data_IF_113884634143
#
_entry.id   IF_113884634143
#
_cell.length_a   1.000
_cell.length_b   1.000
_cell.length_c   1.000
_cell.angle_alpha   90.00
_cell.angle_beta   90.00
_cell.angle_gamma   90.00
#
_symmetry.space_group_name_H-M   'P 1'
#
loop_
_entity.id
_entity.type
_entity.pdbx_description
1 polymer ?
#
# COMPACT_ATOMS: atom_id res chain seq x y z
N UNK A 1 -27.11 26.46 35.71
CA UNK A 1 -27.24 25.33 34.37
C UNK A 1 -26.39 24.22 34.56
N UNK A 2 -26.38 23.05 35.54
CA UNK A 2 -24.92 22.56 35.59
C UNK A 2 -26.25 21.03 34.51
N UNK A 3 -25.39 21.21 33.44
CA UNK A 3 -25.88 19.80 33.33
C UNK A 3 -24.86 18.69 32.66
N UNK A 4 -24.52 17.77 33.61
CA UNK A 4 -24.60 16.21 33.73
C UNK A 4 -23.28 16.34 32.86
N UNK A 5 -21.58 16.07 33.26
CA UNK A 5 -20.40 15.40 33.15
C UNK A 5 -20.85 13.98 32.75
N UNK A 6 -21.17 13.82 31.42
CA UNK A 6 -22.02 12.46 31.16
C UNK A 6 -20.21 11.01 31.79
N UNK A 7 -20.72 10.37 32.57
CA UNK A 7 -19.54 9.75 33.07
C UNK A 7 -18.82 8.61 31.79
N UNK A 8 -18.09 9.11 30.97
CA UNK A 8 -17.32 8.56 29.83
C UNK A 8 -16.36 7.40 30.74
N UNK A 9 -16.31 7.20 31.93
CA UNK A 9 -15.15 6.47 32.31
C UNK A 9 -15.25 4.87 31.81
N UNK A 10 -16.75 4.13 32.13
CA UNK A 10 -17.21 2.75 31.51
C UNK A 10 -16.78 2.86 30.05
N UNK A 11 -17.10 3.71 29.25
CA UNK A 11 -16.39 3.71 28.07
C UNK A 11 -15.16 3.63 27.50
N UNK A 12 -14.49 4.19 28.84
CA UNK A 12 -13.02 4.55 28.33
C UNK A 12 -12.40 3.16 28.96
N UNK A 13 -13.18 2.72 29.91
CA UNK A 13 -12.89 0.93 30.55
C UNK A 13 -12.67 0.58 29.15
N UNK A 14 -13.94 0.15 28.77
CA UNK A 14 -14.38 -1.12 27.83
C UNK A 14 -13.51 -0.60 26.34
N UNK A 15 -13.58 0.62 25.97
CA UNK A 15 -11.96 0.72 24.79
C UNK A 15 -10.85 0.42 25.17
N UNK A 16 -10.25 0.78 26.47
CA UNK A 16 -8.63 -0.12 27.07
C UNK A 16 -8.56 -1.64 26.83
N UNK A 17 -10.22 -2.16 26.95
CA UNK A 17 -10.22 -3.55 27.21
C UNK A 17 -10.33 -4.40 25.45
N UNK A 18 -10.53 -3.53 24.34
CA UNK A 18 -10.29 -3.69 23.23
C UNK A 18 -9.18 -3.98 22.31
N UNK A 19 -8.57 -4.67 22.37
CA UNK A 19 -7.67 -4.58 21.24
C UNK A 19 -7.49 -5.83 19.56
N UNK A 20 -7.40 -5.72 18.30
CA UNK A 20 -6.73 -6.48 17.47
C UNK A 20 -5.63 -6.27 16.55
N UNK A 21 -5.40 -7.22 16.20
CA UNK A 21 -4.00 -7.40 15.35
C UNK A 21 -4.07 -6.14 13.84
N UNK A 22 -3.08 -5.42 14.63
CA UNK A 22 -2.75 -4.15 13.22
C UNK A 22 -1.21 -4.24 13.24
N UNK A 23 -1.19 -4.49 11.60
CA UNK A 23 0.48 -4.22 11.29
C UNK A 23 0.72 -2.29 10.90
N UNK A 24 2.15 -2.72 10.55
CA UNK A 24 2.75 -0.91 10.37
C UNK A 24 2.11 -0.76 8.90
N UNK A 25 2.17 -1.49 7.60
CA UNK A 25 2.64 -1.52 6.38
C UNK A 25 1.30 -0.91 5.73
N UNK A 26 1.55 -0.43 4.91
CA UNK A 26 0.02 -0.03 4.18
C UNK A 26 0.66 1.32 3.13
N UNK A 27 -0.04 0.31 1.89
CA UNK A 27 0.06 1.58 0.71
C UNK A 27 -0.24 3.03 0.86
N UNK A 28 0.11 4.43 0.77
CA UNK A 28 0.17 5.42 0.44
C UNK A 28 -0.96 6.11 0.50
N UNK A 29 -1.92 5.59 -0.55
CA UNK A 29 -3.53 5.63 -1.03
C UNK A 29 -4.40 5.29 0.43
N UNK A 30 -3.99 3.82 0.70
CA UNK A 30 -4.92 3.64 2.20
C UNK A 30 -5.14 4.33 3.37
N UNK A 31 -2.86 5.10 3.38
CA UNK A 31 -2.91 5.93 5.11
C UNK A 31 -3.85 7.22 4.71
N UNK A 32 -3.85 7.68 3.06
CA UNK A 32 -5.05 8.88 3.19
C UNK A 32 -6.51 8.90 2.97
N UNK A 33 -6.84 7.60 2.72
CA UNK A 33 -8.28 7.73 3.00
C UNK A 33 -8.20 6.71 4.62
N UNK A 34 -7.53 6.59 5.33
CA UNK A 34 -7.84 5.92 6.87
C UNK A 34 -8.28 4.70 7.07
N UNK A 35 -7.73 4.14 6.00
CA UNK A 35 -8.84 2.07 5.75
C UNK A 35 -8.53 1.91 7.20
N UNK A 36 -9.61 1.33 7.48
CA UNK A 36 -9.15 -0.01 8.32
C UNK A 36 -8.29 -0.76 8.42
N UNK A 37 -7.24 -0.77 9.25
CA UNK A 37 -6.21 -1.96 9.04
C UNK A 37 -6.89 -3.48 9.95
N UNK A 38 -6.40 -4.64 9.20
CA UNK A 38 -6.90 -5.47 9.80
C UNK A 38 -5.56 -6.71 9.05
N UNK A 39 -5.23 -7.46 9.80
CA UNK A 39 -4.17 -8.59 9.44
C UNK A 39 -5.22 -9.91 9.47
N UNK A 40 -5.24 -10.15 8.33
CA UNK A 40 -5.87 -11.95 7.59
C UNK A 40 -4.88 -12.98 7.63
N UNK A 41 -3.60 -12.22 7.21
CA UNK A 41 -2.28 -13.36 7.82
C UNK A 41 -0.71 -12.04 8.32
N UNK A 42 -0.03 -12.85 9.05
CA UNK A 42 1.04 -11.76 8.93
C UNK A 42 2.57 -11.78 8.76
N UNK A 43 3.29 -10.96 8.82
CA UNK A 43 4.28 -10.93 7.31
C UNK A 43 4.36 -11.37 6.25
N UNK A 44 5.82 -11.92 5.75
CA UNK A 44 5.69 -12.00 4.49
C UNK A 44 6.19 -13.93 4.14
N UNK A 45 5.14 -14.50 3.48
CA UNK A 45 5.29 -16.19 3.05
C UNK A 45 7.25 -16.20 2.35
N UNK A 46 6.84 -14.97 1.44
CA UNK A 46 8.34 -14.58 0.47
C UNK A 46 9.36 -14.40 1.54
N UNK A 47 9.62 -13.88 2.19
CA UNK A 47 10.67 -12.66 2.79
C UNK A 47 12.35 -12.95 2.39
N UNK A 48 12.15 -13.20 0.95
CA UNK A 48 13.75 -13.64 0.77
C UNK A 48 13.81 -12.11 -0.47
N UNK A 49 13.12 -11.37 -0.56
CA UNK A 49 13.24 -10.00 -1.89
C UNK A 49 14.90 -9.64 -1.15
N UNK A 50 15.41 -8.94 -1.87
CA UNK A 50 17.42 -8.10 -1.04
C UNK A 50 16.67 -6.96 -1.23
N UNK A 51 15.81 -6.13 -1.39
CA UNK A 51 15.62 -4.73 -1.40
C UNK A 51 14.27 -4.38 0.33
N UNK A 52 13.68 -5.13 0.37
CA UNK A 52 12.55 -5.36 1.01
C UNK A 52 13.25 -5.38 2.79
N UNK A 53 12.96 -4.53 3.56
CA UNK A 53 13.32 -4.50 4.81
C UNK A 53 12.21 -4.28 6.12
N UNK A 54 10.69 -4.71 5.16
CA UNK A 54 9.61 -4.54 6.22
C UNK A 54 9.59 -5.75 6.99
N UNK A 55 9.35 -7.35 6.77
CA UNK A 55 9.22 -8.21 7.41
C UNK A 55 10.37 -8.72 7.91
N UNK A 56 11.94 -8.43 7.11
CA UNK A 56 12.95 -8.82 7.63
C UNK A 56 12.75 -9.46 9.51
N UNK A 57 13.62 -10.95 9.52
CA UNK A 57 13.75 -11.02 11.09
C UNK A 57 12.33 -11.56 11.63
N UNK A 58 11.26 -11.77 11.04
CA UNK A 58 9.79 -11.87 11.37
C UNK A 58 9.38 -13.15 10.52
N UNK A 59 8.67 -14.12 11.14
CA UNK A 59 8.16 -15.03 10.45
C UNK A 59 6.76 -15.21 9.63
N UNK A 60 6.52 -15.66 8.80
CA UNK A 60 5.32 -15.72 8.04
C UNK A 60 4.32 -16.55 9.48
N UNK A 61 3.11 -15.95 9.31
CA UNK A 61 1.84 -16.45 10.07
C UNK A 61 0.72 -16.39 9.10
N UNK A 62 0.39 -17.57 9.40
CA UNK A 62 -1.20 -18.02 8.35
C UNK A 62 -1.96 -17.69 9.60
N UNK A 63 -3.26 -17.00 9.49
CA UNK A 63 -4.05 -16.93 10.66
C UNK A 63 -5.44 -17.93 10.63
N UNK A 64 -6.04 -18.61 11.50
CA UNK A 64 -7.32 -19.35 11.70
C UNK A 64 -8.16 -18.44 11.70
N UNK A 65 -9.65 -19.03 10.88
CA UNK A 65 -10.78 -17.87 9.93
C UNK A 65 -11.44 -16.94 11.56
N UNK A 66 -11.86 -17.96 12.46
CA UNK A 66 -12.14 -17.92 13.79
C UNK A 66 -11.13 -16.48 14.49
N UNK A 67 -9.70 -16.48 14.29
CA UNK A 67 -9.61 -15.19 14.97
C UNK A 67 -9.73 -14.42 14.35
N UNK A 68 -9.83 -14.13 12.96
CA UNK A 68 -10.16 -13.27 12.19
C UNK A 68 -11.26 -12.93 12.53
N UNK A 69 -12.33 -13.64 12.49
CA UNK A 69 -13.47 -13.23 12.54
C UNK A 69 -13.60 -12.41 14.05
N UNK A 70 -12.79 -13.09 15.57
CA UNK A 70 -13.11 -12.30 16.39
C UNK A 70 -12.25 -10.89 16.34
N UNK A 71 -11.33 -10.60 15.09
CA UNK A 71 -11.12 -9.85 15.49
C UNK A 71 -11.40 -8.73 14.23
N UNK A 72 -12.73 -8.92 13.70
CA UNK A 72 -13.62 -7.78 13.29
C UNK A 72 -14.78 -7.88 14.50
N UNK A 73 -15.15 -8.46 15.27
CA UNK A 73 -15.91 -8.57 16.25
C UNK A 73 -15.32 -7.45 16.95
N UNK A 74 -14.18 -7.46 17.48
CA UNK A 74 -13.51 -6.47 18.51
C UNK A 74 -13.41 -5.17 17.43
N UNK A 75 -13.17 -4.99 16.41
CA UNK A 75 -13.63 -3.60 15.54
C UNK A 75 -14.87 -3.37 15.83
N UNK A 76 -15.90 -3.77 15.47
CA UNK A 76 -17.55 -3.42 15.64
C UNK A 76 -17.54 -2.84 17.25
N UNK A 77 -17.29 -4.05 17.65
CA UNK A 77 -17.11 -3.23 19.47
C UNK A 77 -16.74 -2.02 19.49
N UNK A 78 -15.13 -1.71 19.57
CA UNK A 78 -14.87 -0.29 19.06
C UNK A 78 -15.92 0.44 18.86
N UNK A 79 -16.07 0.31 17.38
CA UNK A 79 -16.69 1.11 16.58
C UNK A 79 -18.48 1.57 17.81
N UNK A 80 -18.73 0.35 17.98
CA UNK A 80 -20.37 0.78 18.81
C UNK A 80 -19.75 1.72 19.94
N UNK A 81 -19.09 1.37 20.75
CA UNK A 81 -18.49 2.52 22.07
C UNK A 81 -17.98 3.51 22.00
N UNK A 82 -17.38 3.97 20.35
CA UNK A 82 -17.41 4.85 20.34
C UNK A 82 -18.24 5.97 19.77
N UNK A 83 -18.83 5.14 18.75
CA UNK A 83 -20.53 5.73 18.51
C UNK A 83 -21.50 6.43 19.55
N UNK A 84 -21.17 5.43 20.81
CA UNK A 84 -22.49 5.42 22.28
C UNK A 84 -21.69 6.51 22.80
N UNK A 85 -20.22 6.59 22.88
CA UNK A 85 -20.16 8.47 23.32
C UNK A 85 -20.44 9.29 22.53
N UNK A 86 -20.50 9.26 20.83
CA UNK A 86 -20.69 10.62 20.28
C UNK A 86 -22.05 10.56 20.72
N UNK A 87 -22.97 9.62 20.41
CA UNK A 87 -24.70 10.15 21.22
C UNK A 87 -24.44 10.58 22.45
N UNK A 88 -23.43 9.95 23.43
CA UNK A 88 -23.79 10.57 24.84
C UNK A 88 -23.36 12.65 24.94
N UNK A 89 -22.41 12.52 23.86
CA UNK A 89 -21.67 14.01 23.96
C UNK A 89 -23.25 14.80 22.83
N UNK A 90 -24.48 14.19 22.19
CA UNK A 90 -25.49 15.04 21.87
C UNK A 90 -24.75 15.20 19.97
N UNK A 91 -23.99 14.56 19.73
CA UNK A 91 -23.45 14.69 18.26
C UNK A 91 -24.30 13.43 17.22
N UNK A 92 -25.12 13.06 17.42
CA UNK A 92 -25.52 11.93 16.81
C UNK A 92 -24.92 10.95 16.22
N UNK A 93 -24.06 10.27 16.62
CA UNK A 93 -23.04 9.28 16.10
C UNK A 93 -22.25 9.66 15.74
N UNK A 94 -22.63 11.31 15.15
CA UNK A 94 -21.25 11.35 14.31
C UNK A 94 -19.27 11.52 14.95
N UNK A 95 -18.35 10.65 14.48
CA UNK A 95 -16.95 11.32 14.92
C UNK A 95 -16.57 12.12 14.76
N UNK A 96 -16.07 13.22 15.57
CA UNK A 96 -15.52 14.04 15.60
C UNK A 96 -14.19 14.64 16.78
N UNK A 97 -13.65 15.54 16.39
CA UNK A 97 -12.38 16.06 17.12
C UNK A 97 -12.96 15.99 18.31
N UNK A 98 -13.84 16.65 18.65
CA UNK A 98 -14.63 16.63 20.09
C UNK A 98 -15.19 14.92 21.23
N UNK A 99 -15.85 14.49 20.14
CA UNK A 99 -15.57 13.32 20.60
C UNK A 99 -14.21 12.33 21.10
N UNK A 100 -13.12 12.80 19.96
CA UNK A 100 -11.59 12.27 20.06
C UNK A 100 -11.20 13.09 21.58
N UNK A 101 -11.13 14.13 21.71
CA UNK A 101 -10.77 15.38 22.70
C UNK A 101 -11.93 14.83 23.90
N UNK A 102 -12.58 14.65 24.41
CA UNK A 102 -13.43 14.06 25.36
C UNK A 102 -13.02 12.55 25.86
N UNK A 103 -12.60 11.44 24.77
CA UNK A 103 -12.10 10.27 25.52
C UNK A 103 -11.19 10.50 25.57
N UNK A 104 -10.39 11.31 25.07
CA UNK A 104 -8.82 11.06 25.84
C UNK A 104 -8.41 12.31 26.79
N UNK A 105 -9.62 13.18 26.97
CA UNK A 105 -9.57 13.94 28.26
C UNK A 105 -9.85 12.75 29.80
N UNK A 106 -10.55 11.65 29.41
CA UNK A 106 -11.09 11.18 30.41
C UNK A 106 -10.16 9.64 30.77
N UNK A 107 -9.08 9.32 29.33
CA UNK A 107 -8.46 8.28 29.30
C UNK A 107 -7.09 8.75 27.96
N UNK A 108 -6.33 9.44 28.54
CA UNK A 108 -4.93 9.81 28.13
C UNK A 108 -4.48 8.87 27.08
N UNK A 109 -4.18 7.25 27.95
CA UNK A 109 -3.56 6.12 27.42
C UNK A 109 -4.16 5.51 25.84
N UNK A 110 -5.78 5.83 25.80
CA UNK A 110 -6.23 5.43 24.82
C UNK A 110 -5.05 6.02 23.42
N UNK A 111 -4.25 7.18 23.48
CA UNK A 111 -3.54 6.73 22.39
C UNK A 111 -2.55 6.08 21.73
N UNK A 112 -2.05 5.05 23.09
CA UNK A 112 -1.19 4.01 22.97
C UNK A 112 -1.81 2.73 22.57
N UNK A 113 -3.17 2.66 22.45
CA UNK A 113 -4.19 1.39 22.10
C UNK A 113 -4.56 1.68 20.10
N UNK A 114 -3.49 0.69 19.53
CA UNK A 114 -3.25 0.92 18.16
C UNK A 114 -4.92 0.40 17.64
N UNK A 115 -5.80 -0.49 18.47
CA UNK A 115 -7.19 -0.59 17.87
C UNK A 115 -7.81 0.37 17.72
N UNK A 116 -8.02 1.45 19.00
CA UNK A 116 -8.69 2.76 19.08
C UNK A 116 -8.45 3.12 18.20
N UNK A 117 -7.13 3.72 17.98
CA UNK A 117 -6.78 4.95 17.38
C UNK A 117 -6.89 4.77 15.76
N UNK A 118 -6.66 3.27 14.82
CA UNK A 118 -6.95 3.15 13.64
C UNK A 118 -8.86 2.97 13.51
N UNK A 119 -9.50 2.66 14.73
CA UNK A 119 -10.96 2.26 14.16
C UNK A 119 -11.48 4.16 14.32
N UNK A 120 -10.95 4.83 15.54
CA UNK A 120 -11.36 5.83 15.48
C UNK A 120 -11.31 7.02 14.41
N UNK A 121 -9.79 6.87 13.88
CA UNK A 121 -9.53 7.79 12.28
C UNK A 121 -10.73 6.96 11.45
N UNK A 122 -10.37 5.67 11.12
CA UNK A 122 -11.54 5.21 9.82
C UNK A 122 -12.92 5.63 10.10
N UNK A 123 -13.51 5.53 11.24
CA UNK A 123 -14.74 6.10 11.09
C UNK A 123 -14.49 7.75 11.18
N UNK A 124 -13.76 8.29 11.60
CA UNK A 124 -13.52 10.27 11.59
C UNK A 124 -13.24 10.60 9.67
N UNK A 125 -13.39 9.24 9.40
CA UNK A 125 -12.87 9.61 7.69
C UNK A 125 -13.90 9.05 6.78
N UNK A 126 -14.82 8.57 7.92
CA UNK A 126 -16.51 8.13 7.09
C UNK A 126 -16.79 6.92 7.27
N UNK A 127 -15.37 5.94 7.49
CA UNK A 127 -15.80 4.44 8.13
C UNK A 127 -16.06 3.70 6.67
N UNK A 128 -15.44 4.02 5.51
CA UNK A 128 -15.81 3.43 4.44
C UNK A 128 -14.75 2.59 3.54
N UNK A 129 -13.74 2.07 3.90
CA UNK A 129 -12.27 1.62 3.55
C UNK A 129 -11.46 0.50 4.02
N UNK A 130 -11.30 -0.73 3.78
CA UNK A 130 -10.65 -1.23 4.74
C UNK A 130 -9.22 -1.94 4.05
N UNK A 131 -8.34 -2.14 4.46
CA UNK A 131 -6.82 -2.56 4.10
C UNK A 131 -6.56 -3.60 5.19
N UNK A 132 -6.92 -5.12 4.10
CA UNK A 132 -6.08 -6.49 4.44
C UNK A 132 -4.59 -6.19 4.48
N UNK A 133 -4.09 -6.78 5.21
CA UNK A 133 -2.38 -5.93 5.47
C UNK A 133 -1.60 -7.00 5.53
N UNK A 134 -0.08 -7.15 5.34
CA UNK A 134 0.54 -7.95 5.39
C UNK A 134 0.67 -8.32 3.59
N UNK A 135 2.08 -9.39 3.38
CA UNK A 135 2.35 -9.31 2.45
C UNK A 135 1.89 -9.76 1.01
N UNK A 136 0.81 -10.83 1.50
CA UNK A 136 -0.02 -11.67 0.79
C UNK A 136 -1.41 -12.20 1.02
N UNK A 137 -2.49 -11.68 1.25
CA UNK A 137 -3.40 -12.13 2.09
C UNK A 137 -4.14 -12.93 0.61
N UNK A 138 -3.55 -13.03 -0.36
CA UNK A 138 -4.10 -13.98 -1.47
C UNK A 138 -3.30 -15.55 -1.29
N UNK A 139 -2.90 -15.55 -0.10
CA UNK A 139 -2.02 -17.11 0.11
C UNK A 139 -3.08 -17.71 1.17
N UNK A 140 -3.66 -17.17 1.41
CA UNK A 140 -5.29 -17.91 2.20
C UNK A 140 -5.71 -18.80 1.06
N UNK A 141 -6.37 -19.81 2.42
CA UNK A 141 -7.38 -21.23 1.22
C UNK A 141 -8.41 -20.10 1.11
N UNK A 142 -8.86 -20.48 -0.14
CA UNK A 142 -10.02 -19.96 -0.97
C UNK A 142 -11.34 -19.67 -0.18
N UNK A 143 -11.68 -21.06 0.62
CA UNK A 143 -13.02 -20.92 1.35
C UNK A 143 -12.90 -19.69 2.82
N UNK A 144 -11.80 -20.26 3.35
CA UNK A 144 -11.50 -19.49 4.64
C UNK A 144 -11.25 -17.97 4.04
N UNK A 145 -10.47 -17.48 3.60
CA UNK A 145 -10.74 -16.49 3.55
C UNK A 145 -12.03 -15.44 2.38
N UNK A 146 -13.00 -16.45 2.21
CA UNK A 146 -13.91 -15.60 1.23
C UNK A 146 -15.09 -15.65 2.30
N UNK A 147 -14.81 -16.46 3.69
CA UNK A 147 -15.68 -16.33 4.81
C UNK A 147 -15.41 -15.32 5.68
N UNK A 148 -13.98 -14.64 6.24
CA UNK A 148 -13.57 -13.98 6.30
C UNK A 148 -13.87 -12.56 5.59
N UNK A 149 -14.20 -12.29 4.80
CA UNK A 149 -14.75 -11.44 3.70
C UNK A 149 -16.12 -11.16 4.00
N UNK A 150 -16.99 -12.00 3.86
CA UNK A 150 -17.87 -11.91 3.91
C UNK A 150 -18.34 -11.44 5.52
N UNK A 151 -17.60 -11.86 6.62
CA UNK A 151 -18.05 -12.00 7.62
C UNK A 151 -17.37 -10.20 7.78
N UNK A 152 -16.17 -9.94 7.66
CA UNK A 152 -15.65 -8.30 6.91
C UNK A 152 -17.18 -7.53 6.82
N UNK A 153 -17.86 -7.40 5.49
CA UNK A 153 -19.18 -7.10 5.21
C UNK A 153 -20.35 -6.91 5.80
N UNK A 154 -20.38 -8.22 6.31
CA UNK A 154 -21.54 -8.59 6.66
C UNK A 154 -21.51 -7.48 8.11
N UNK A 155 -20.25 -7.72 8.99
CA UNK A 155 -20.18 -7.23 10.18
C UNK A 155 -20.25 -5.23 9.89
N UNK A 156 -19.55 -5.08 9.06
CA UNK A 156 -19.17 -3.85 8.79
C UNK A 156 -19.62 -3.38 7.36
N UNK A 157 -20.84 -2.59 7.38
CA UNK A 157 -21.96 -2.96 6.25
C UNK A 157 -21.59 -1.47 5.15
N UNK A 158 -20.77 -0.52 6.17
CA UNK A 158 -20.67 0.67 5.25
C UNK A 158 -19.30 0.89 4.53
N UNK A 159 -18.39 -0.61 4.82
CA UNK A 159 -17.35 -0.35 3.63
C UNK A 159 -17.90 -0.71 2.40
N UNK A 160 -16.98 0.05 1.35
CA UNK A 160 -17.69 0.40 0.14
C UNK A 160 -16.13 -0.13 -0.53
N UNK A 161 -14.83 -0.37 0.24
CA UNK A 161 -13.51 -0.90 -0.93
C UNK A 161 -13.10 -1.55 0.43
N UNK A 162 -12.73 -3.02 0.01
CA UNK A 162 -11.66 -3.93 0.56
C UNK A 162 -10.46 -3.92 -0.06
N UNK A 163 -9.50 -3.86 0.45
CA UNK A 163 -8.16 -3.88 -0.63
C UNK A 163 -6.91 -5.05 0.38
N UNK A 164 -6.23 -5.12 -0.40
CA UNK A 164 -4.98 -5.99 -0.26
C UNK A 164 -3.70 -6.45 -1.04
N UNK A 165 -2.85 -6.28 -0.22
CA UNK A 165 -1.40 -6.67 -1.15
C UNK A 165 -1.43 -8.24 -1.42
N UNK A 166 -0.95 -8.07 -2.31
CA UNK A 166 -0.83 -9.91 -3.31
C UNK A 166 0.50 -9.92 -4.09
N UNK A 167 0.66 -11.04 -3.89
CA UNK A 167 2.38 -11.84 -5.17
C UNK A 167 1.76 -12.10 -5.86
N UNK A 168 2.09 -11.35 -6.96
CA UNK A 168 1.75 -11.77 -8.52
C UNK A 168 2.35 -13.58 -8.49
N UNK A 169 3.28 -14.50 -8.34
CA UNK A 169 3.13 -15.54 -7.98
C UNK A 169 2.44 -16.31 -7.22
N UNK A 170 1.71 -15.93 -6.32
CA UNK A 170 0.24 -16.25 -5.82
C UNK A 170 -0.89 -16.29 -6.48
N UNK A 171 -1.31 -14.66 -7.36
CA UNK A 171 -2.22 -15.41 -7.92
C UNK A 171 -1.78 -15.82 -9.95
N UNK A 172 -0.93 -15.83 -10.19
CA UNK A 172 -0.44 -16.68 -11.16
C UNK A 172 -0.82 -17.96 -10.53
N UNK A 173 -0.61 -18.71 -9.48
CA UNK A 173 -0.94 -20.12 -9.47
C UNK A 173 -2.58 -20.31 -8.77
N UNK A 174 -2.75 -19.50 -8.68
CA UNK A 174 -4.65 -19.57 -8.23
C UNK A 174 -5.25 -20.16 -9.43
N UNK A 175 -6.74 -21.01 -9.31
CA UNK A 175 -7.45 -20.91 -10.18
C UNK A 175 -8.14 -19.64 -10.67
N UNK A 176 -8.92 -19.50 -11.85
CA UNK A 176 -9.28 -18.23 -12.35
C UNK A 176 -10.77 -17.88 -11.32
N UNK A 177 -11.57 -19.06 -10.74
CA UNK A 177 -12.73 -19.56 -10.53
C UNK A 177 -12.53 -19.05 -9.10
N UNK A 178 -11.60 -19.33 -8.61
CA UNK A 178 -10.98 -18.84 -6.78
C UNK A 178 -10.92 -17.20 -6.92
N UNK A 179 -10.34 -16.94 -7.93
CA UNK A 179 -9.93 -15.29 -8.27
C UNK A 179 -11.46 -14.71 -7.96
N UNK A 180 -12.37 -15.08 -8.97
CA UNK A 180 -13.57 -14.69 -9.14
C UNK A 180 -14.39 -15.04 -7.87
N UNK A 181 -14.45 -15.83 -7.35
CA UNK A 181 -14.53 -16.10 -5.78
C UNK A 181 -14.60 -15.23 -4.63
N UNK A 182 -13.36 -15.41 -5.04
CA UNK A 182 -12.51 -14.02 -3.27
C UNK A 182 -13.08 -12.71 -3.90
N UNK A 183 -13.39 -12.50 -5.24
CA UNK A 183 -13.98 -10.70 -5.32
C UNK A 183 -15.36 -10.39 -5.29
N UNK A 184 -16.14 -11.83 -5.59
CA UNK A 184 -17.56 -11.83 -5.05
C UNK A 184 -17.62 -11.74 -3.96
N UNK A 185 -17.18 -12.51 -3.11
CA UNK A 185 -17.35 -12.20 -1.90
C UNK A 185 -16.84 -10.90 -0.95
N UNK A 186 -16.33 -9.95 -1.68
CA UNK A 186 -16.13 -8.62 -0.96
C UNK A 186 -14.77 -8.11 -1.47
N UNK A 187 -13.77 -8.69 -2.10
CA UNK A 187 -12.22 -7.88 -2.11
C UNK A 187 -12.19 -7.44 -3.38
N UNK A 188 -12.58 -5.88 -3.24
CA UNK A 188 -12.29 -5.29 -4.53
C UNK A 188 -11.14 -5.21 -5.10
N UNK A 189 -9.66 -4.73 -4.51
CA UNK A 189 -8.79 -4.04 -5.29
C UNK A 189 -7.58 -4.92 -4.52
N UNK A 190 -6.08 -4.91 -5.61
CA UNK A 190 -5.41 -5.80 -5.06
C UNK A 190 -3.96 -4.74 -5.59
N UNK A 191 -3.00 -4.51 -4.76
CA UNK A 191 -1.73 -3.83 -4.86
C UNK A 191 -1.08 -5.20 -4.82
N UNK A 192 -0.36 -4.93 -6.16
CA UNK A 192 0.65 -6.06 -6.44
C UNK A 192 1.93 -5.32 -6.58
N UNK A 193 3.07 -5.96 -6.15
CA UNK A 193 4.76 -5.41 -5.85
C UNK A 193 5.13 -6.24 -6.90
N UNK A 194 5.42 -5.49 -8.60
CA UNK A 194 6.22 -5.93 -9.39
C UNK A 194 7.55 -5.63 -9.52
N UNK A 195 7.55 -4.32 -9.00
CA UNK A 195 8.75 -3.87 -8.94
C UNK A 195 9.97 -3.86 -10.06
N UNK A 196 9.93 -4.97 -11.11
CA UNK A 196 10.58 -4.61 -12.00
C UNK A 196 10.08 -6.00 -12.94
N UNK A 197 10.10 -5.98 -14.16
CA UNK A 197 9.61 -6.67 -15.29
C UNK A 197 10.82 -7.52 -16.14
N UNK A 198 11.93 -7.02 -15.38
CA UNK A 198 13.27 -7.84 -16.29
C UNK A 198 13.69 -8.92 -15.74
N UNK A 199 13.54 -10.04 -16.24
CA UNK A 199 13.65 -11.60 -15.38
C UNK A 199 15.29 -11.31 -15.19
N UNK A 200 16.47 -10.74 -15.11
CA UNK A 200 17.41 -10.70 -14.78
C UNK A 200 16.97 -10.40 -13.98
N UNK A 201 17.01 -8.84 -13.36
CA UNK A 201 16.60 -8.46 -12.27
C UNK A 201 15.65 -8.97 -10.89
N UNK A 202 14.92 -10.01 -11.21
CA UNK A 202 13.78 -10.47 -10.56
C UNK A 202 14.79 -11.65 -9.73
N UNK A 203 15.82 -12.49 -10.67
CA UNK A 203 16.31 -13.28 -9.99
C UNK A 203 17.70 -12.38 -9.38
N UNK A 204 18.42 -11.51 -9.36
CA UNK A 204 19.55 -10.72 -8.63
C UNK A 204 18.23 -10.46 -7.17
N UNK A 205 17.28 -10.06 -7.15
CA UNK A 205 16.58 -9.33 -6.26
C UNK A 205 15.65 -10.30 -5.65
N UNK A 206 15.86 -11.65 -5.87
CA UNK A 206 15.48 -12.79 -5.25
C UNK A 206 13.89 -12.43 -5.16
N UNK A 207 13.15 -11.94 -6.08
CA UNK A 207 11.58 -11.61 -6.42
C UNK A 207 10.94 -13.16 -5.86
N UNK A 208 11.40 -14.23 -6.29
CA UNK A 208 10.98 -15.44 -6.68
C UNK A 208 9.30 -15.84 -7.76
N UNK A 209 9.40 -15.04 -9.10
CA UNK A 209 8.66 -14.63 -10.18
C UNK A 209 9.19 -14.60 -11.10
N UNK A 210 9.05 -14.89 -12.30
CA UNK A 210 9.31 -14.56 -13.69
C UNK A 210 8.06 -13.21 -14.14
N UNK A 211 8.52 -12.87 -15.24
CA UNK A 211 7.81 -11.82 -15.90
C UNK A 211 6.75 -12.35 -16.34
N UNK A 212 6.53 -13.42 -17.01
CA UNK A 212 5.26 -14.15 -17.34
C UNK A 212 4.13 -14.76 -16.50
N UNK A 213 5.10 -14.95 -15.49
CA UNK A 213 3.68 -15.51 -14.19
C UNK A 213 3.44 -14.05 -13.35
N UNK A 214 3.94 -12.50 -13.70
CA UNK A 214 3.73 -11.35 -13.44
C UNK A 214 2.37 -11.13 -14.33
N UNK A 215 2.64 -11.25 -15.62
CA UNK A 215 1.59 -11.06 -16.71
C UNK A 215 0.28 -12.03 -16.37
N UNK A 216 0.68 -13.39 -16.12
CA UNK A 216 -0.24 -14.23 -15.54
C UNK A 216 -1.64 -13.99 -14.85
N UNK A 217 -0.46 -13.68 -13.62
CA UNK A 217 -1.15 -13.29 -12.38
C UNK A 217 -2.16 -12.11 -12.56
N UNK A 218 -1.51 -10.94 -13.26
CA UNK A 218 -2.15 -9.21 -13.23
C UNK A 218 -3.55 -9.54 -13.81
N UNK A 219 -3.29 -10.27 -15.42
CA UNK A 219 -4.62 -10.67 -16.10
C UNK A 219 -5.48 -11.23 -15.49
N UNK A 220 -5.06 -12.51 -14.82
CA UNK A 220 -6.00 -13.08 -14.17
C UNK A 220 -7.02 -12.33 -13.32
N UNK A 221 -6.40 -11.36 -12.63
CA UNK A 221 -6.77 -10.89 -11.39
C UNK A 221 -7.87 -9.88 -11.94
N UNK A 222 -7.57 -8.82 -13.44
CA UNK A 222 -8.45 -8.22 -13.79
C UNK A 222 -9.95 -9.20 -14.48
N UNK A 223 -9.10 -10.15 -15.01
CA UNK A 223 -10.40 -11.00 -15.61
C UNK A 223 -11.57 -11.50 -14.13
N UNK A 224 -11.08 -11.28 -13.26
CA UNK A 224 -11.64 -12.15 -12.42
C UNK A 224 -12.74 -10.93 -11.82
N UNK A 225 -12.51 -9.42 -12.13
CA UNK A 225 -13.23 -8.22 -11.59
C UNK A 225 -12.42 -7.37 -10.47
N UNK A 226 -11.17 -7.93 -10.17
CA UNK A 226 -9.86 -6.91 -9.50
C UNK A 226 -9.80 -5.49 -10.19
N UNK A 227 -9.86 -4.83 -9.00
CA UNK A 227 -9.15 -3.65 -9.18
C UNK A 227 -7.78 -3.28 -9.70
N UNK A 228 -6.81 -3.53 -9.98
CA UNK A 228 -5.10 -3.75 -10.02
C UNK A 228 -4.47 -2.33 -9.91
N UNK A 229 -3.65 -2.12 -9.30
CA UNK A 229 -2.70 -1.25 -8.86
C UNK A 229 -1.46 -2.13 -8.83
N UNK A 230 -0.52 -2.18 -9.96
CA UNK A 230 0.77 -2.68 -9.48
C UNK A 230 2.03 -1.20 -9.38
N UNK A 231 3.13 -1.66 -8.51
CA UNK A 231 3.86 -1.15 -8.27
C UNK A 231 5.72 -1.21 -9.33
N UNK A 232 6.37 -0.19 -9.57
CA UNK A 232 7.28 -0.64 -10.12
C UNK A 232 8.31 0.07 -9.44
N UNK A 233 9.85 -0.12 -9.38
CA UNK A 233 10.54 0.35 -8.55
C UNK A 233 11.60 0.74 -9.86
N UNK A 234 11.58 2.60 -9.87
CA UNK A 234 12.85 2.99 -10.84
C UNK A 234 14.21 2.81 -10.13
N UNK A 235 15.15 2.71 -10.53
CA UNK A 235 16.60 2.40 -10.33
C UNK A 235 16.99 1.12 -10.02
N UNK A 236 16.18 0.42 -9.78
CA UNK A 236 16.38 -1.09 -9.36
C UNK A 236 17.77 -1.62 -9.99
N UNK A 237 18.08 -1.63 -10.67
CA UNK A 237 18.94 -1.86 -12.01
C UNK A 237 20.30 -1.22 -11.93
N UNK A 238 19.72 -0.04 -10.95
CA UNK A 238 21.34 0.76 -10.90
C UNK A 238 21.58 1.42 -12.67
N UNK A 239 22.78 2.16 -12.30
CA UNK A 239 23.56 3.00 -13.54
C UNK A 239 23.69 2.08 -14.83
N UNK A 240 23.80 0.60 -13.86
CA UNK A 240 23.99 -0.51 -15.66
C UNK A 240 22.96 -1.27 -16.31
N UNK A 241 21.84 -1.01 -16.09
CA UNK A 241 20.69 -1.47 -15.79
C UNK A 241 19.44 -1.02 -16.17
N UNK A 242 19.38 0.38 -15.97
CA UNK A 242 18.17 1.21 -15.92
C UNK A 242 17.60 1.29 -17.48
N UNK A 243 18.45 1.16 -18.03
CA UNK A 243 17.45 1.30 -19.72
C UNK A 243 16.51 -0.17 -20.06
N UNK A 244 17.40 -1.31 -19.66
CA UNK A 244 17.10 -2.55 -20.07
C UNK A 244 15.72 -2.85 -19.18
N UNK A 245 16.03 -2.55 -17.78
CA UNK A 245 14.69 -2.11 -17.09
C UNK A 245 13.55 -1.67 -16.57
N UNK A 246 13.59 -0.66 -17.97
CA UNK A 246 12.59 0.24 -17.73
C UNK A 246 11.99 -0.27 -18.92
N UNK A 247 12.71 -0.80 -20.47
CA UNK A 247 12.08 -1.60 -21.78
C UNK A 247 11.68 -2.47 -21.02
N UNK A 248 11.97 -3.62 -20.44
CA UNK A 248 11.11 -5.00 -19.94
C UNK A 248 9.86 -5.03 -18.97
N UNK A 249 10.36 -3.73 -17.97
CA UNK A 249 8.90 -3.26 -17.12
C UNK A 249 7.95 -2.93 -18.12
N UNK A 250 8.29 -1.64 -18.87
CA UNK A 250 7.10 -1.37 -19.66
C UNK A 250 6.68 -2.05 -20.78
N UNK A 251 7.07 -3.63 -21.18
CA UNK A 251 6.68 -4.26 -21.71
C UNK A 251 5.74 -5.14 -20.73
N UNK A 252 5.89 -5.22 -19.57
CA UNK A 252 5.46 -6.72 -18.67
C UNK A 252 3.90 -5.71 -18.28
N UNK A 253 3.93 -4.47 -17.82
CA UNK A 253 2.92 -3.44 -17.33
C UNK A 253 1.68 -2.92 -18.93
N UNK A 254 2.61 -2.83 -20.02
CA UNK A 254 1.77 -2.88 -20.97
C UNK A 254 0.84 -4.02 -21.50
N UNK A 255 1.67 -5.54 -20.90
CA UNK A 255 0.61 -6.46 -21.49
C UNK A 255 -0.15 -6.74 -20.38
N UNK A 256 -0.02 -6.36 -18.84
CA UNK A 256 -1.02 -6.59 -17.74
C UNK A 256 -2.07 -5.79 -18.19
N UNK A 257 -1.95 -4.60 -18.36
CA UNK A 257 -2.54 -3.28 -18.32
C UNK A 257 -3.37 -2.94 -17.09
N UNK A 258 -2.59 -2.95 -15.95
CA UNK A 258 -3.21 -2.61 -14.38
C UNK A 258 -4.32 -1.24 -14.76
N UNK A 259 -4.96 -1.17 -13.78
CA UNK A 259 -5.60 0.10 -13.39
C UNK A 259 -4.50 1.32 -12.66
N UNK A 260 -4.17 0.79 -12.27
CA UNK A 260 -2.66 1.75 -11.50
C UNK A 260 -1.38 0.90 -11.77
N UNK A 261 -0.83 2.00 -12.06
CA UNK A 261 1.15 1.87 -11.90
C UNK A 261 1.41 3.00 -10.97
N UNK A 262 2.27 2.49 -9.75
CA UNK A 262 3.04 3.40 -9.36
C UNK A 262 4.32 3.26 -9.28
N UNK A 263 4.51 4.16 -9.21
CA UNK A 263 6.18 4.86 -9.08
C UNK A 263 6.75 4.86 -7.15
N UNK A 264 7.22 3.77 -7.20
CA UNK A 264 7.88 3.61 -5.94
C UNK A 264 9.51 3.50 -5.94
N UNK A 265 10.43 4.56 -6.46
CA UNK A 265 11.76 4.62 -6.42
C UNK A 265 13.01 4.57 -5.30
N UNK A 266 13.67 3.44 -5.64
CA UNK A 266 14.71 2.46 -5.10
C UNK A 266 15.19 3.63 -3.93
N UNK A 267 14.82 3.19 -3.08
CA UNK A 267 15.59 3.76 -1.58
C UNK A 267 16.63 2.67 -1.17
N UNK A 268 17.83 1.80 -0.69
CA UNK A 268 18.14 1.02 -0.34
C UNK A 268 18.47 1.64 0.85
N UNK A 269 18.03 0.20 1.60
CA UNK A 269 17.62 0.08 3.20
C UNK A 269 18.89 -0.52 3.99
N UNK A 270 19.36 0.48 5.23
CA UNK A 270 20.10 -0.52 6.41
C UNK A 270 19.35 -1.84 6.68
N UNK A 271 19.93 -2.90 6.90
CA UNK A 271 19.68 -3.94 7.17
C UNK A 271 19.30 -4.86 6.11
N UNK A 272 19.68 -5.00 4.79
CA UNK A 272 19.18 -5.18 3.44
C UNK A 272 19.82 -5.49 2.47
N UNK A 273 20.11 -7.33 2.05
CA UNK A 273 21.12 -7.54 1.34
C UNK A 273 21.74 -6.17 0.06
N UNK A 274 20.78 -5.64 -0.68
CA UNK A 274 20.91 -4.33 -1.35
C UNK A 274 21.24 -3.40 -1.38
N UNK A 275 21.37 -3.08 0.38
CA UNK A 275 22.09 -2.15 0.77
C UNK A 275 23.51 -1.85 0.66
N UNK A 276 23.69 -3.43 1.02
CA UNK A 276 25.26 -3.94 1.17
C UNK A 276 25.85 -4.19 -0.27
N UNK A 277 25.04 -4.49 -1.17
CA UNK A 277 25.33 -4.19 -2.98
C UNK A 277 25.45 -2.82 -3.01
N UNK A 278 24.97 -2.10 -2.58
CA UNK A 278 25.52 -0.17 -2.74
C UNK A 278 26.37 0.14 -2.14
N UNK A 279 26.30 -0.23 -0.52
CA UNK A 279 27.94 -0.02 -0.17
C UNK A 279 29.20 -0.75 -0.12
N UNK A 280 29.11 -1.19 -0.74
CA UNK A 280 30.28 -2.80 -1.37
C UNK A 280 30.47 -2.28 -2.84
N UNK A 281 30.20 -1.03 -3.80
CA UNK A 281 30.32 -0.54 -4.96
C UNK A 281 30.03 -1.95 -6.07
N UNK A 282 28.89 -2.86 -5.27
CA UNK A 282 28.42 -4.09 -6.48
C UNK A 282 27.21 -3.45 -7.01
N UNK A 283 26.57 -2.46 -6.69
CA UNK A 283 25.44 -1.83 -7.14
C UNK A 283 25.54 -0.43 -7.30
N UNK A 284 25.66 0.28 -8.22
CA UNK A 284 25.84 1.64 -8.67
C UNK A 284 24.57 2.12 -8.65
N UNK A 285 24.24 3.53 -7.82
CA UNK A 285 23.21 4.05 -8.35
C UNK A 285 23.22 5.20 -8.94
N UNK A 286 21.94 4.86 -9.64
CA UNK A 286 22.21 6.25 -10.79
C UNK A 286 21.72 7.71 -10.39
N UNK A 287 22.12 8.63 -11.02
CA UNK A 287 22.14 9.73 -10.74
C UNK A 287 20.86 10.46 -10.80
N UNK A 288 20.22 11.61 -10.30
CA UNK A 288 19.08 12.40 -10.19
C UNK A 288 18.58 12.22 -11.83
N UNK A 289 19.16 12.68 -12.82
CA UNK A 289 19.11 12.78 -14.19
C UNK A 289 19.01 11.50 -14.62
N UNK A 290 19.75 10.48 -14.31
CA UNK A 290 20.11 9.24 -14.97
C UNK A 290 18.18 8.28 -14.75
N UNK A 291 17.99 8.74 -13.48
CA UNK A 291 16.79 8.22 -12.97
C UNK A 291 15.39 8.77 -14.14
N UNK A 292 15.81 10.49 -13.89
CA UNK A 292 14.50 11.07 -15.13
C UNK A 292 14.83 10.34 -16.71
N UNK A 293 16.03 9.49 -16.93
CA UNK A 293 16.33 9.20 -18.25
C UNK A 293 15.63 8.26 -18.33
N UNK A 294 15.19 6.86 -17.28
CA UNK A 294 14.67 5.68 -17.15
C UNK A 294 13.15 5.53 -16.69
N UNK A 295 12.93 6.85 -15.95
CA UNK A 295 11.26 7.47 -16.79
C UNK A 295 10.83 7.89 -17.68
N UNK A 296 11.42 8.52 -18.52
CA UNK A 296 10.84 8.74 -19.89
C UNK A 296 11.29 7.35 -20.82
N UNK A 297 12.07 6.59 -20.07
CA UNK A 297 12.00 5.10 -21.35
C UNK A 297 10.84 4.40 -21.16
N UNK A 298 10.64 4.02 -19.75
CA UNK A 298 9.72 3.57 -19.66
C UNK A 298 8.33 3.65 -19.44
N UNK A 299 7.91 5.52 -18.92
CA UNK A 299 6.70 5.97 -19.83
C UNK A 299 6.72 6.10 -21.11
N UNK A 300 7.63 6.34 -21.90
CA UNK A 300 7.45 6.15 -23.44
C UNK A 300 7.00 4.42 -23.91
N UNK A 301 7.69 4.02 -23.30
CA UNK A 301 7.17 2.49 -23.77
C UNK A 301 6.05 1.91 -23.25
N UNK A 302 5.34 2.70 -22.36
CA UNK A 302 3.75 2.05 -22.14
C UNK A 302 3.09 2.42 -22.56
N UNK A 303 2.34 1.37 -23.63
CA UNK A 303 0.98 1.28 -24.03
C UNK A 303 -0.42 0.66 -23.07
N UNK A 304 -0.83 1.66 -22.19
CA UNK A 304 -2.24 1.39 -20.93
C UNK A 304 -3.28 2.05 -21.04
N UNK A 305 -4.17 2.04 -20.70
CA UNK A 305 -5.25 2.65 -20.49
C UNK A 305 -5.17 3.36 -18.58
N UNK A 306 -4.21 3.18 -17.90
CA UNK A 306 -3.88 3.10 -16.62
C UNK A 306 -4.01 4.72 -16.03
N UNK A 307 -4.15 4.55 -14.92
CA UNK A 307 -3.47 5.73 -14.23
C UNK A 307 -2.28 5.75 -13.15
N UNK A 308 -1.37 6.69 -13.79
CA UNK A 308 0.25 6.75 -13.82
C UNK A 308 -0.07 7.46 -12.17
N UNK A 309 0.36 6.82 -11.30
CA UNK A 309 0.65 7.67 -9.98
C UNK A 309 2.25 7.40 -9.59
N UNK A 310 3.01 9.20 -9.08
CA UNK A 310 3.96 9.54 -8.15
C UNK A 310 3.81 10.00 -6.58
N UNK A 311 2.60 9.22 -6.06
CA UNK A 311 2.34 9.53 -4.66
C UNK A 311 3.10 8.93 -3.76
N UNK A 312 4.11 8.50 -3.73
CA UNK A 312 4.73 8.40 -2.65
C UNK A 312 6.18 9.38 -2.62
N UNK A 313 6.42 9.71 -1.60
CA UNK A 313 7.23 10.91 -1.22
C UNK A 313 8.65 10.77 -1.94
N UNK A 314 9.19 9.31 -2.07
CA UNK A 314 10.89 9.06 -2.71
C UNK A 314 10.40 9.65 -4.55
N UNK A 315 9.24 9.95 -4.83
CA UNK A 315 8.93 11.11 -6.77
C UNK A 315 9.81 12.22 -5.97
N UNK A 316 10.75 12.47 -5.57
CA UNK A 316 11.17 14.08 -5.15
C UNK A 316 11.71 14.74 -6.06
N UNK A 317 11.67 14.26 -7.05
CA UNK A 317 12.36 15.26 -8.35
C UNK A 317 11.52 16.64 -8.65
N UNK A 318 12.85 17.67 -8.52
CA UNK A 318 12.28 18.92 -8.40
C UNK A 318 11.85 19.54 -9.96
N UNK A 319 10.95 20.51 -10.33
CA UNK A 319 10.47 21.41 -11.43
C UNK A 319 11.40 22.33 -11.39
N UNK A 320 11.31 23.26 -12.17
CA UNK A 320 12.05 24.58 -12.45
C UNK A 320 11.98 25.64 -11.33
N UNK A 321 10.80 25.67 -10.16
CA UNK A 321 10.81 26.65 -9.47
C UNK A 321 10.92 26.01 -8.00
N UNK A 322 11.92 24.83 -8.02
CA UNK A 322 12.35 23.99 -6.79
C UNK A 322 11.19 23.53 -6.14
N UNK A 323 9.58 23.37 -6.92
CA UNK A 323 8.44 22.51 -6.08
C UNK A 323 8.72 20.84 -6.84
N UNK A 324 7.53 20.03 -6.56
CA UNK A 324 7.57 18.94 -7.07
C UNK A 324 7.45 18.74 -8.32
N UNK A 325 8.20 17.36 -9.30
CA UNK A 325 8.01 17.58 -10.75
C UNK A 325 6.36 16.74 -11.42
N UNK A 326 5.98 16.19 -10.52
CA UNK A 326 5.13 15.10 -10.49
C UNK A 326 3.69 15.69 -9.54
N UNK A 327 2.67 15.55 -9.90
CA UNK A 327 1.16 15.37 -8.62
C UNK A 327 1.37 14.09 -7.75
N UNK A 328 1.36 14.27 -6.68
CA UNK A 328 1.36 13.62 -5.62
C UNK A 328 0.21 13.45 -4.76
N UNK A 329 -0.52 13.19 -5.44
CA UNK A 329 -2.43 12.44 -5.38
C UNK A 329 -2.32 10.99 -5.78
N UNK A 330 -3.38 10.35 -5.03
CA UNK A 330 -3.48 9.16 -5.89
C UNK A 330 -4.18 8.71 -6.95
N UNK A 331 -4.65 9.72 -7.87
CA UNK A 331 -5.04 9.32 -8.71
C UNK A 331 -4.28 9.38 -9.96
N UNK A 332 -2.99 9.97 -9.61
CA UNK A 332 -1.64 10.45 -10.92
C UNK A 332 -2.37 10.50 -12.05
N UNK A 333 -1.99 10.38 -13.38
CA UNK A 333 -2.22 10.56 -14.69
C UNK A 333 -2.72 9.58 -15.42
N UNK A 334 -4.00 10.00 -15.87
CA UNK A 334 -4.45 9.20 -17.04
C UNK A 334 -4.35 8.55 -18.40
N UNK A 335 -3.73 7.30 -18.63
CA UNK A 335 -2.93 7.01 -19.66
C UNK A 335 -4.24 6.76 -20.87
N UNK A 336 -4.33 7.02 -22.25
CA UNK A 336 -2.87 7.84 -22.89
C UNK A 336 -2.94 9.04 -22.91
N UNK A 337 -4.37 9.70 -22.09
CA UNK A 337 -4.19 11.57 -22.63
C UNK A 337 -3.19 12.24 -22.21
N UNK A 338 -2.91 11.95 -20.86
CA UNK A 338 -2.05 12.64 -20.08
C UNK A 338 -0.56 11.83 -20.40
N UNK A 339 -0.73 10.98 -20.96
CA UNK A 339 1.19 10.39 -21.33
C UNK A 339 1.53 11.36 -22.45
N UNK A 340 1.52 12.30 -22.82
CA UNK A 340 2.63 13.52 -23.47
C UNK A 340 2.63 14.60 -22.00
N UNK A 341 1.65 14.77 -21.09
CA UNK A 341 2.22 15.69 -20.21
C UNK A 341 3.21 14.91 -19.11
N UNK A 342 3.26 13.70 -18.89
CA UNK A 342 4.37 13.34 -18.01
C UNK A 342 5.58 13.24 -18.53
N UNK A 343 5.62 12.98 -19.82
CA UNK A 343 6.78 13.08 -20.38
C UNK A 343 7.38 14.73 -20.33
N UNK A 344 6.35 15.62 -20.95
CA UNK A 344 6.89 16.79 -20.82
C UNK A 344 7.24 17.48 -19.71
N UNK A 345 7.30 16.77 -18.86
CA UNK A 345 7.42 17.40 -17.30
C UNK A 345 8.73 16.73 -16.96
N UNK A 346 9.10 14.69 -17.20
CA UNK A 346 9.92 14.80 -17.19
C UNK A 346 11.44 15.30 -18.01
N UNK A 347 11.41 15.90 -19.60
CA UNK A 347 11.92 16.79 -20.04
C UNK A 347 12.08 18.36 -19.12
N UNK A 348 10.86 18.35 -18.65
CA UNK A 348 11.38 19.62 -17.88
C UNK A 348 12.29 18.98 -16.51
N UNK A 349 12.16 18.47 -15.61
CA UNK A 349 13.29 17.73 -14.88
C UNK A 349 14.26 17.83 -15.29
N UNK A 350 14.84 16.82 -16.85
CA UNK A 350 15.93 16.84 -17.32
C UNK A 350 16.86 18.24 -17.59
N UNK A 351 15.76 19.37 -17.75
CA UNK A 351 16.28 20.62 -17.89
C UNK A 351 16.53 21.31 -16.55
N UNK A 352 16.33 21.18 -15.73
CA UNK A 352 16.52 21.27 -14.05
C UNK A 352 18.03 21.23 -13.71
N UNK A 353 19.10 22.20 -13.11
CA UNK A 353 20.54 22.07 -12.73
C UNK A 353 20.50 20.48 -11.52
N UNK A 354 21.57 19.33 -12.10
CA UNK A 354 20.70 18.40 -11.16
C UNK A 354 21.50 18.29 -9.60
N UNK A 355 22.28 19.15 -9.08
CA UNK A 355 22.21 19.20 -7.87
C UNK A 355 20.93 20.15 -7.12
N UNK A 356 20.07 20.57 -7.93
CA UNK A 356 18.30 20.94 -7.32
C UNK A 356 17.44 19.57 -6.63
N UNK A 357 18.18 18.16 -7.35
CA UNK A 357 17.01 16.73 -7.66
C UNK A 357 17.56 16.21 -5.88
N UNK A 358 16.95 15.77 -5.14
CA UNK A 358 16.98 14.96 -4.15
C UNK A 358 17.61 13.85 -4.58
N UNK A 359 19.15 14.08 -4.07
CA UNK A 359 19.41 13.03 -4.20
C UNK A 359 19.32 11.33 -3.58
N UNK A 360 19.30 10.48 -4.27
CA UNK A 360 18.62 8.98 -3.39
C UNK A 360 19.92 9.00 -2.15
N UNK A 361 21.52 9.12 -2.03
CA UNK A 361 22.10 8.84 -1.35
C UNK A 361 21.50 9.35 0.24
N UNK A 362 21.02 11.02 -0.11
CA UNK A 362 20.50 11.76 1.14
C UNK A 362 19.28 11.08 1.59
N UNK A 363 18.26 10.81 0.62
CA UNK A 363 16.61 9.97 1.58
C UNK A 363 18.00 8.43 1.92
N UNK A 364 18.55 8.05 1.68
CA UNK A 364 18.92 7.08 2.46
C UNK A 364 19.69 7.02 4.12
N UNK A 365 20.10 8.17 4.06
CA UNK A 365 20.26 8.71 5.48
C UNK A 365 18.71 9.29 6.57
N UNK A 366 17.70 9.37 5.66
CA UNK A 366 16.58 9.27 6.43
C UNK A 366 16.13 8.31 6.79
N UNK A 367 15.72 7.96 8.28
CA UNK A 367 15.33 6.31 8.95
C UNK A 367 13.51 6.49 8.33
N UNK A 368 13.84 4.91 7.98
CA UNK A 368 12.53 4.19 7.59
C UNK A 368 11.10 4.46 8.38
N UNK A 369 10.46 4.76 9.07
CA UNK A 369 8.92 5.15 9.41
C UNK A 369 8.41 3.50 10.03
#
# INVERSE_FOLDING_TARGET
MTADCKDLREHVERLRALSFKVGAYRPPSEGGSASLLLRVTENCPWNRCTFCEMYKGHRFVYRPVEEIKADIDRVAAIRDEITAVSWKLGMGGKITRDVGAALLAEGRDLIENSGFITVFNWLSSGGRTAFLQDADSMIMRSPEFVAALKYLRETLPSLTRVTTYARSKTLARRRPEELRTIHEAGLDRLHIGLETGDDELLVLVRKGVTSAEQIEGGRKAIAAGFEVSEYWMPDLGGRERWRQHAENTARVLSAVNPHYIRSRPLVPRPGTPLYEDVAQGRLCLSSPHERLEELAWMIGGLDVTSRVCFDHAMNAWADRRGGLLFRQDYEGYRFPDEKPLVLERIREGLAVEESMHVHVRELMAVQSL
#
